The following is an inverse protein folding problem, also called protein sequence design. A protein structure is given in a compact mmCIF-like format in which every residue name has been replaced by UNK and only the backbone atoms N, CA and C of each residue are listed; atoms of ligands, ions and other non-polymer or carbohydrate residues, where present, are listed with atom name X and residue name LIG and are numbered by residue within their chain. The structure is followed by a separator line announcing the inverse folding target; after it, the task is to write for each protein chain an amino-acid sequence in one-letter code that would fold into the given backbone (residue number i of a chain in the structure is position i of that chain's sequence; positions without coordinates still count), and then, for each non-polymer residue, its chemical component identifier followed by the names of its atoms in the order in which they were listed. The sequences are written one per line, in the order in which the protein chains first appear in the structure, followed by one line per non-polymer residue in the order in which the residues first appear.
data_IF_938774652075
#
_entry.id   IF_938774652075
#
_cell.length_a   1.000
_cell.length_b   1.000
_cell.length_c   1.000
_cell.angle_alpha   90.00
_cell.angle_beta   90.00
_cell.angle_gamma   90.00
#
_symmetry.space_group_name_H-M   'P 1'
#
loop_
_entity.id
_entity.type
_entity.pdbx_description
1 polymer ?
#
# COMPACT_ATOMS: atom_id res chain seq x y z
N UNK A 1 1.85 -46.23 22.91
CA UNK A 1 2.70 -46.12 21.43
C UNK A 1 2.15 -44.55 21.44
N UNK A 2 3.47 -43.35 21.58
CA UNK A 2 3.19 -42.23 21.14
C UNK A 2 4.24 -41.81 19.63
N UNK A 3 3.40 -41.23 18.74
CA UNK A 3 3.91 -40.96 17.47
C UNK A 3 4.95 -39.75 17.67
N UNK A 4 5.75 -40.20 17.34
CA UNK A 4 7.28 -38.95 17.58
C UNK A 4 7.14 -37.76 17.41
N UNK A 5 6.40 -38.02 15.96
CA UNK A 5 5.79 -36.45 15.36
C UNK A 5 4.49 -35.70 16.90
N UNK A 6 3.81 -36.00 17.21
CA UNK A 6 2.90 -35.43 17.81
C UNK A 6 3.68 -34.89 19.09
N UNK A 7 4.90 -35.61 19.67
CA UNK A 7 5.26 -34.88 21.01
C UNK A 7 6.01 -34.07 20.38
N UNK A 8 6.87 -33.76 19.56
CA UNK A 8 7.67 -32.15 18.72
C UNK A 8 6.75 -31.20 18.37
N UNK A 9 5.64 -30.92 18.05
CA UNK A 9 4.44 -30.43 17.44
C UNK A 9 4.11 -29.64 19.03
N UNK A 10 3.83 -30.48 19.83
CA UNK A 10 3.11 -30.46 21.44
C UNK A 10 3.98 -29.49 21.48
N UNK A 11 5.17 -29.52 22.19
CA UNK A 11 6.91 -29.47 22.80
C UNK A 11 6.71 -27.52 22.01
N UNK A 12 6.87 -27.68 20.99
CA UNK A 12 6.47 -25.88 20.05
C UNK A 12 5.97 -25.39 20.21
N UNK A 13 4.83 -25.94 20.39
CA UNK A 13 3.27 -25.23 20.26
C UNK A 13 3.37 -24.96 21.80
N UNK A 14 3.01 -25.89 23.03
CA UNK A 14 2.69 -25.35 23.71
C UNK A 14 3.75 -25.15 24.84
N UNK A 15 4.99 -25.36 24.46
CA UNK A 15 6.45 -25.01 25.36
C UNK A 15 7.35 -23.62 25.04
N UNK A 16 7.19 -23.80 23.55
CA UNK A 16 8.10 -22.88 22.80
C UNK A 16 7.39 -21.90 22.33
N UNK A 17 6.31 -21.89 22.23
CA UNK A 17 5.07 -20.86 21.95
C UNK A 17 5.24 -20.70 20.56
N UNK A 18 5.30 -21.48 19.59
CA UNK A 18 5.31 -21.35 18.11
C UNK A 18 3.82 -21.18 17.83
N UNK A 19 3.79 -20.75 16.72
CA UNK A 19 3.09 -19.74 15.98
C UNK A 19 1.98 -20.91 15.16
N UNK A 20 0.96 -21.16 14.86
CA UNK A 20 0.63 -21.88 13.55
C UNK A 20 -0.09 -20.77 12.51
N UNK A 21 0.49 -20.15 11.75
CA UNK A 21 -0.02 -19.38 10.44
C UNK A 21 -0.45 -20.34 9.08
N UNK A 22 -1.84 -19.88 8.57
CA UNK A 22 -2.58 -20.26 7.42
C UNK A 22 -2.69 -21.47 7.62
N UNK A 23 -2.44 -22.16 9.05
CA UNK A 23 -3.40 -23.25 9.22
C UNK A 23 -2.35 -24.54 8.83
N UNK A 24 -1.01 -24.61 8.52
CA UNK A 24 0.14 -25.27 8.09
C UNK A 24 1.34 -25.05 8.44
N UNK A 25 1.46 -23.43 8.35
CA UNK A 25 3.10 -22.88 9.11
C UNK A 25 3.14 -23.19 10.43
N UNK A 26 4.08 -23.71 10.91
CA UNK A 26 4.56 -23.89 12.29
C UNK A 26 5.85 -22.44 12.45
N UNK A 27 5.74 -21.57 13.39
CA UNK A 27 6.70 -20.18 12.88
C UNK A 27 7.08 -19.84 14.61
N UNK A 28 8.51 -19.78 15.06
CA UNK A 28 8.80 -19.59 16.10
C UNK A 28 8.24 -17.69 16.55
N UNK A 29 7.61 -17.40 17.79
CA UNK A 29 7.00 -16.65 18.00
C UNK A 29 7.74 -15.53 17.59
N UNK A 30 9.00 -15.21 17.73
CA UNK A 30 9.88 -14.16 17.50
C UNK A 30 9.41 -13.72 16.10
N UNK A 31 8.81 -14.51 14.69
CA UNK A 31 9.02 -14.15 13.35
C UNK A 31 7.37 -14.25 12.72
N UNK A 32 6.45 -14.43 14.03
CA UNK A 32 5.59 -14.69 14.17
C UNK A 32 4.25 -13.57 13.50
N UNK A 33 4.82 -12.43 14.08
CA UNK A 33 3.98 -11.08 13.01
C UNK A 33 4.35 -10.49 11.86
N UNK A 34 5.68 -10.81 11.69
CA UNK A 34 6.55 -10.82 10.39
C UNK A 34 5.59 -11.45 9.25
N UNK A 35 5.55 -13.01 9.66
CA UNK A 35 4.71 -13.74 8.57
C UNK A 35 3.88 -13.81 8.33
N UNK A 36 2.68 -13.70 9.45
CA UNK A 36 1.66 -12.69 9.56
C UNK A 36 1.17 -11.69 8.68
N UNK A 37 2.32 -10.97 8.60
CA UNK A 37 1.93 -9.33 7.82
C UNK A 37 2.63 -9.82 6.59
N UNK A 38 3.71 -10.86 6.01
CA UNK A 38 3.71 -11.27 4.70
C UNK A 38 3.61 -12.87 4.90
N UNK A 39 2.56 -13.32 4.28
CA UNK A 39 2.75 -14.61 4.40
C UNK A 39 3.10 -15.39 3.20
N UNK A 40 3.45 -14.73 2.23
CA UNK A 40 4.08 -14.66 0.70
C UNK A 40 5.42 -15.57 1.32
N UNK A 41 6.41 -14.92 2.32
CA UNK A 41 7.64 -15.40 2.64
C UNK A 41 7.26 -17.07 3.36
N UNK A 42 6.78 -17.58 3.57
CA UNK A 42 6.32 -18.91 4.22
C UNK A 42 6.25 -19.82 3.16
N UNK A 43 5.94 -19.92 1.75
CA UNK A 43 6.11 -20.43 0.42
C UNK A 43 7.38 -20.28 -0.22
N UNK A 44 8.48 -19.82 0.48
CA UNK A 44 9.65 -19.60 0.28
C UNK A 44 9.89 -21.27 0.32
N UNK A 45 10.73 -22.41 -1.16
CA UNK A 45 10.77 -23.54 -1.03
C UNK A 45 12.23 -24.26 0.14
N UNK A 46 13.05 -22.74 -0.25
CA UNK A 46 14.32 -22.78 0.59
C UNK A 46 13.96 -22.81 1.90
N UNK A 47 14.01 -23.25 2.60
CA UNK A 47 13.97 -23.11 4.20
C UNK A 47 14.95 -22.10 5.00
N UNK A 48 16.20 -22.18 4.51
CA UNK A 48 17.51 -21.15 4.68
C UNK A 48 17.17 -19.72 4.03
N UNK A 49 16.70 -19.86 2.80
CA UNK A 49 16.44 -18.31 2.56
C UNK A 49 15.05 -17.77 2.93
N UNK A 50 14.15 -18.14 3.51
CA UNK A 50 13.19 -18.18 4.11
C UNK A 50 13.60 -17.33 5.64
N UNK A 51 14.20 -18.28 6.32
CA UNK A 51 14.61 -17.61 7.45
C UNK A 51 16.06 -16.70 7.76
N UNK A 52 16.64 -16.54 6.63
CA UNK A 52 17.11 -15.12 6.07
C UNK A 52 16.32 -14.33 6.45
N UNK A 53 15.53 -14.44 5.15
CA UNK A 53 14.06 -13.00 5.16
C UNK A 53 13.36 -12.62 6.11
N UNK A 54 13.02 -13.80 6.86
CA UNK A 54 12.18 -13.87 8.36
C UNK A 54 13.47 -12.36 9.10
N UNK A 55 14.59 -12.84 8.95
CA UNK A 55 15.71 -12.25 10.27
C UNK A 55 15.74 -11.26 9.27
N UNK A 56 15.92 -10.70 8.44
CA UNK A 56 16.36 -9.51 8.15
C UNK A 56 15.28 -8.81 8.08
N UNK A 57 13.94 -9.03 7.42
CA UNK A 57 12.78 -8.15 7.88
C UNK A 57 12.30 -8.10 9.44
N UNK A 58 12.73 -8.65 10.13
CA UNK A 58 12.93 -8.93 11.43
C UNK A 58 13.76 -7.27 11.87
N UNK A 59 14.99 -7.64 11.57
CA UNK A 59 15.92 -6.63 11.96
C UNK A 59 15.34 -5.05 11.74
N UNK A 60 14.74 -4.81 9.97
CA UNK A 60 14.44 -3.84 9.55
C UNK A 60 13.37 -3.39 10.32
N UNK A 61 12.64 -4.12 10.84
CA UNK A 61 11.49 -3.64 11.45
C UNK A 61 11.66 -3.43 12.85
N UNK A 62 12.64 -3.67 13.50
CA UNK A 62 12.89 -3.36 15.29
C UNK A 62 13.54 -1.94 14.72
N UNK A 63 14.19 -1.73 13.80
CA UNK A 63 15.52 -0.55 13.41
C UNK A 63 14.20 0.41 13.63
N UNK A 64 12.99 0.15 12.33
CA UNK A 64 12.23 1.15 12.20
C UNK A 64 11.37 1.75 13.59
N UNK A 65 10.59 0.54 14.12
CA UNK A 65 10.49 0.38 15.83
C UNK A 65 11.12 1.67 16.57
N UNK A 66 12.59 1.03 16.17
CA UNK A 66 13.36 1.97 16.90
C UNK A 66 13.68 3.78 16.76
N UNK A 67 13.77 3.82 15.26
CA UNK A 67 13.76 5.19 14.72
C UNK A 67 12.68 5.84 14.92
N UNK A 68 11.45 5.39 14.76
CA UNK A 68 9.53 5.96 15.09
C UNK A 68 9.90 6.49 16.59
N UNK A 69 10.41 5.65 17.91
CA UNK A 69 10.31 5.95 18.96
C UNK A 69 11.15 7.22 19.48
N UNK A 70 12.60 7.48 18.88
CA UNK A 70 14.04 8.18 18.95
C UNK A 70 13.34 9.61 18.21
N UNK A 71 12.13 9.54 17.21
CA UNK A 71 11.93 10.80 15.85
C UNK A 71 10.33 10.59 15.77
N UNK A 72 9.76 10.96 16.62
CA UNK A 72 8.15 11.04 16.63
C UNK A 72 7.73 12.08 15.39
N UNK A 73 8.53 13.24 15.49
CA UNK A 73 8.12 14.25 14.39
C UNK A 73 8.61 13.40 13.06
N UNK A 74 9.66 12.60 13.04
CA UNK A 74 10.04 12.84 11.33
C UNK A 74 8.83 11.59 10.82
N UNK A 75 8.15 10.56 11.77
CA UNK A 75 6.88 10.03 11.05
C UNK A 75 5.79 11.15 10.26
N UNK A 76 5.33 11.99 11.39
CA UNK A 76 4.42 13.31 10.50
C UNK A 76 4.86 13.77 9.40
N UNK A 77 6.20 14.43 9.12
CA UNK A 77 6.73 14.77 8.27
C UNK A 77 7.19 14.27 6.87
N UNK A 78 7.30 12.84 7.06
CA UNK A 78 7.31 11.67 6.26
C UNK A 78 5.77 11.72 5.29
N UNK A 79 4.82 11.87 6.39
CA UNK A 79 3.26 11.75 5.29
C UNK A 79 2.91 12.82 4.78
N UNK A 80 3.39 13.75 5.95
CA UNK A 80 3.29 15.45 5.03
C UNK A 80 3.70 15.37 3.59
N UNK A 81 5.30 14.78 3.77
CA UNK A 81 5.98 14.74 2.03
C UNK A 81 5.42 14.14 1.48
N UNK A 82 4.40 12.62 1.86
CA UNK A 82 4.24 11.51 0.97
C UNK A 82 2.97 12.54 0.32
N UNK A 83 1.72 13.32 1.40
CA UNK A 83 0.70 13.94 0.67
C UNK A 83 1.01 15.07 0.16
N UNK A 84 2.17 16.01 0.19
CA UNK A 84 2.31 16.46 -0.74
C UNK A 84 3.02 16.43 -2.16
N UNK A 85 3.92 14.85 -2.58
CA UNK A 85 3.81 14.17 -3.56
C UNK A 85 2.38 14.02 -4.33
N UNK A 86 2.08 13.42 -3.71
CA UNK A 86 0.10 12.88 -4.06
C UNK A 86 -0.14 13.78 -4.47
N UNK A 87 -0.44 15.29 -4.39
CA UNK A 87 -0.79 16.12 -4.40
C UNK A 87 -0.37 17.19 -5.87
N UNK A 88 0.73 16.69 -6.07
CA UNK A 88 1.41 17.11 -7.19
C UNK A 88 1.30 16.43 -8.33
N UNK A 89 1.52 15.22 -8.29
CA UNK A 89 1.34 14.18 -9.04
C UNK A 89 -0.38 14.17 -9.57
N UNK A 90 -1.65 14.51 -8.83
CA UNK A 90 -2.83 14.91 -9.43
C UNK A 90 -2.84 15.70 -10.00
N UNK A 91 -2.05 17.21 -9.81
CA UNK A 91 -2.27 18.74 -10.24
C UNK A 91 -1.41 18.08 -11.61
N UNK A 92 -0.13 17.51 -11.84
CA UNK A 92 0.16 17.61 -12.82
C UNK A 92 -0.49 16.43 -13.64
N UNK A 93 -1.38 15.81 -13.67
CA UNK A 93 -2.26 14.59 -14.01
C UNK A 93 -2.83 15.60 -14.84
N UNK A 94 -3.62 16.50 -13.72
CA UNK A 94 -5.13 17.14 -14.60
C UNK A 94 -4.33 18.39 -15.07
N UNK A 95 -3.46 19.54 -15.08
CA UNK A 95 -2.43 19.90 -15.98
C UNK A 95 -2.47 19.04 -17.85
N UNK A 96 -1.92 18.08 -17.94
CA UNK A 96 -1.67 17.15 -18.79
C UNK A 96 -2.58 16.75 -19.47
N UNK A 97 -3.91 16.44 -18.92
CA UNK A 97 -5.49 16.10 -19.43
C UNK A 97 -6.11 17.21 -19.99
N UNK A 98 -5.48 18.40 -19.56
CA UNK A 98 -6.12 19.61 -19.58
C UNK A 98 -5.34 20.37 -21.17
N UNK A 99 -4.20 20.02 -21.24
CA UNK A 99 -3.50 20.29 -22.18
C UNK A 99 -3.74 19.20 -23.83
N UNK A 100 -4.37 18.31 -23.34
CA UNK A 100 -4.75 16.83 -24.06
C UNK A 100 -6.07 17.65 -24.78
N UNK A 101 -6.73 17.93 -24.01
CA UNK A 101 -8.37 18.79 -24.21
C UNK A 101 -8.52 19.36 -25.21
N UNK A 102 -7.55 20.96 -24.90
CA UNK A 102 -7.49 21.94 -25.70
C UNK A 102 -6.26 21.45 -26.66
N UNK A 103 -5.35 20.61 -26.69
CA UNK A 103 -5.18 20.55 -28.18
C UNK A 103 -5.65 19.79 -29.47
N UNK A 104 -6.95 18.88 -28.43
CA UNK A 104 -8.23 18.65 -29.06
C UNK A 104 -9.56 19.39 -29.53
N UNK A 105 -9.29 20.81 -29.25
CA UNK A 105 -10.02 21.40 -29.49
C UNK A 105 -11.52 21.60 -28.65
N UNK A 106 -10.94 20.59 -27.70
CA UNK A 106 -12.47 19.95 -26.69
C UNK A 106 -12.46 21.03 -25.42
N UNK A 107 -13.84 21.35 -24.43
CA UNK A 107 -13.44 22.11 -23.21
C UNK A 107 -14.65 21.36 -22.83
N UNK A 108 -14.62 21.69 -21.39
CA UNK A 108 -16.03 20.55 -20.66
C UNK A 108 -16.90 22.18 -19.91
N UNK A 109 -17.82 21.62 -20.19
CA UNK A 109 -19.14 22.24 -19.56
C UNK A 109 -19.05 22.38 -18.00
N UNK A 110 -19.08 23.12 -17.51
CA UNK A 110 -19.09 23.43 -15.90
C UNK A 110 -19.85 22.80 -15.09
N UNK A 111 -21.14 22.50 -15.69
CA UNK A 111 -22.69 21.77 -14.79
C UNK A 111 -22.18 20.28 -15.10
N UNK A 112 -22.70 20.04 -16.25
CA UNK A 112 -22.59 18.60 -16.56
C UNK A 112 -21.41 17.70 -17.27
N UNK A 113 -20.16 18.39 -17.45
CA UNK A 113 -19.11 18.03 -17.83
C UNK A 113 -18.87 17.09 -18.74
N UNK A 114 -19.96 17.72 -19.79
CA UNK A 114 -20.37 17.17 -21.43
C UNK A 114 -18.75 17.98 -22.09
N UNK A 115 -18.56 17.33 -22.84
CA UNK A 115 -17.32 17.77 -23.87
C UNK A 115 -17.98 18.77 -24.92
N UNK A 116 -17.61 19.90 -25.23
CA UNK A 116 -17.95 19.96 -26.61
C UNK A 116 -16.76 21.14 -26.83
N UNK A 117 -16.67 21.72 -28.13
CA UNK A 117 -15.88 22.58 -29.01
C UNK A 117 -15.36 23.58 -28.03
N UNK A 118 -14.52 23.60 -28.05
CA UNK A 118 -13.82 24.84 -27.36
C UNK A 118 -13.86 26.60 -28.09
N UNK A 119 -14.10 26.23 -29.30
CA UNK A 119 -14.45 27.50 -30.22
C UNK A 119 -15.92 27.80 -30.05
N UNK A 120 -17.07 26.61 -29.85
CA UNK A 120 -18.21 26.85 -29.22
C UNK A 120 -18.60 27.13 -28.15
N UNK A 121 -17.93 26.57 -27.13
CA UNK A 121 -18.12 27.22 -26.15
C UNK A 121 -18.49 28.70 -25.21
N UNK A 122 -19.84 29.40 -25.45
CA UNK A 122 -19.76 30.47 -24.86
C UNK A 122 -18.70 30.97 -23.31
N UNK A 123 -18.70 31.81 -23.07
CA UNK A 123 -17.67 32.94 -22.09
C UNK A 123 -18.44 32.47 -21.06
N UNK A 124 -19.39 31.70 -20.76
CA UNK A 124 -20.38 31.39 -19.52
C UNK A 124 -19.76 30.14 -19.42
N UNK A 125 -19.05 29.09 -19.96
CA UNK A 125 -18.49 28.14 -19.74
C UNK A 125 -19.46 26.66 -19.75
N UNK A 126 -21.03 27.27 -20.27
CA UNK A 126 -21.98 26.06 -19.90
C UNK A 126 -22.07 25.41 -21.54
N UNK A 127 -22.39 23.99 -21.93
CA UNK A 127 -23.15 23.76 -23.10
C UNK A 127 -24.62 24.60 -23.43
N UNK A 128 -24.78 24.45 -24.70
CA UNK A 128 -26.23 24.46 -25.23
C UNK A 128 -27.04 23.96 -24.33
N UNK A 129 -27.06 23.01 -23.54
CA UNK A 129 -28.31 22.38 -22.59
C UNK A 129 -28.47 22.87 -21.36
N UNK A 130 -27.11 23.20 -20.93
CA UNK A 130 -27.16 23.57 -19.48
C UNK A 130 -27.07 25.29 -19.84
N UNK A 131 -27.00 25.88 -20.85
CA UNK A 131 -27.19 27.36 -20.68
C UNK A 131 -28.87 28.06 -21.43
N UNK A 132 -29.50 26.96 -21.28
CA UNK A 132 -31.16 26.80 -21.50
C UNK A 132 -32.14 26.32 -20.17
N UNK A 133 -31.06 26.27 -19.38
CA UNK A 133 -32.25 25.89 -18.10
C UNK A 133 -31.94 27.21 -17.40
#
# INVERSE_FOLDING_TARGET
MVQFGTRTYYYLIQRAMYEIIEDYYLVPPRYAEIAQSNPSLLYLQDTQVRLEYLETTRNITLHRAKWDRLNPSYRQEVEEARQFIRQREREAQQEEQSRRLAELNIALCRECQMPVNLNELPESGLCEDCSKE
#
